data_IF_805308465532
#
_entry.id   IF_805308465532
#
_cell.length_a   1.000
_cell.length_b   1.000
_cell.length_c   1.000
_cell.angle_alpha   90.00
_cell.angle_beta   90.00
_cell.angle_gamma   90.00
#
_symmetry.space_group_name_H-M   'P 1'
#
loop_
_entity.id
_entity.type
_entity.pdbx_description
1 polymer ?
#
# COMPACT_ATOMS: atom_id res chain seq x y z
N UNK A 1 2.42 -33.93 -8.24
CA UNK A 1 0.90 -33.65 -8.67
C UNK A 1 0.44 -32.02 -8.10
N UNK A 2 1.47 -31.15 -7.92
CA UNK A 2 0.98 -29.75 -8.40
C UNK A 2 0.85 -28.97 -9.60
N UNK A 3 1.25 -29.26 -11.00
CA UNK A 3 0.98 -28.81 -11.88
C UNK A 3 -0.26 -29.12 -12.70
N UNK A 4 -1.40 -29.51 -12.48
CA UNK A 4 -2.48 -29.36 -12.66
C UNK A 4 -3.60 -28.37 -12.88
N UNK A 5 -3.46 -28.16 -11.10
CA UNK A 5 -3.72 -26.98 -10.70
C UNK A 5 -3.30 -25.60 -10.41
N UNK A 6 -2.63 -25.37 -10.89
CA UNK A 6 -1.57 -24.35 -10.86
C UNK A 6 -1.84 -23.69 -12.34
N UNK A 7 -1.79 -24.35 -13.35
CA UNK A 7 -1.89 -23.63 -14.97
C UNK A 7 -2.82 -22.83 -15.42
N UNK A 8 -3.95 -22.46 -15.19
CA UNK A 8 -5.20 -21.84 -15.33
C UNK A 8 -5.59 -20.40 -14.04
N UNK A 9 -5.93 -19.33 -14.55
CA UNK A 9 -6.43 -19.04 -13.15
C UNK A 9 -7.88 -19.12 -13.03
N UNK A 10 -8.30 -19.99 -13.97
CA UNK A 10 -9.75 -20.41 -13.34
C UNK A 10 -9.76 -21.99 -12.71
N UNK A 11 -8.60 -22.62 -12.83
CA UNK A 11 -8.64 -23.64 -11.81
C UNK A 11 -8.99 -23.44 -10.31
N UNK A 12 -9.31 -24.01 -9.75
CA UNK A 12 -9.45 -24.45 -8.18
C UNK A 12 -8.50 -25.42 -7.56
N UNK A 13 -8.32 -25.35 -6.90
CA UNK A 13 -7.59 -26.09 -6.03
C UNK A 13 -8.43 -26.89 -5.06
N UNK A 14 -7.67 -28.54 -4.72
CA UNK A 14 -8.84 -29.65 -4.08
C UNK A 14 -9.78 -28.75 -2.96
N UNK A 15 -9.00 -27.54 -2.18
CA UNK A 15 -8.85 -26.95 -1.32
C UNK A 15 -10.26 -25.83 -1.61
N UNK A 16 -10.53 -25.41 -2.51
CA UNK A 16 -11.01 -25.02 -3.36
C UNK A 16 -10.50 -23.25 -2.94
N UNK A 17 -9.13 -22.93 -3.52
CA UNK A 17 -8.00 -21.95 -3.47
C UNK A 17 -8.01 -21.88 -5.22
N UNK A 18 -7.46 -20.64 -5.44
CA UNK A 18 -6.99 -20.14 -6.83
C UNK A 18 -5.68 -19.87 -6.67
N UNK A 19 -4.79 -20.79 -6.90
CA UNK A 19 -3.22 -21.20 -7.24
C UNK A 19 -2.48 -19.72 -7.36
N UNK A 20 -3.50 -19.16 -8.88
CA UNK A 20 -2.84 -17.56 -9.38
C UNK A 20 -2.94 -16.78 -8.15
N UNK A 21 -3.56 -16.85 -7.64
CA UNK A 21 -3.80 -15.56 -6.89
C UNK A 21 -2.80 -15.32 -5.15
N UNK A 22 -2.84 -16.89 -4.66
CA UNK A 22 -1.87 -17.01 -4.14
C UNK A 22 -0.36 -16.94 -4.05
N UNK A 23 0.15 -16.93 -5.78
CA UNK A 23 1.47 -16.90 -5.82
C UNK A 23 1.69 -15.07 -6.36
N UNK A 24 0.59 -14.43 -6.49
CA UNK A 24 0.44 -13.24 -6.61
C UNK A 24 0.60 -12.25 -5.18
N UNK A 25 0.30 -12.85 -4.23
CA UNK A 25 0.46 -12.91 -2.95
C UNK A 25 1.93 -12.72 -1.92
N UNK A 26 2.44 -13.59 -2.95
CA UNK A 26 3.53 -14.56 -2.21
C UNK A 26 4.05 -13.34 -2.70
N UNK A 27 4.33 -13.21 -3.88
CA UNK A 27 4.95 -12.21 -5.11
C UNK A 27 5.03 -10.81 -4.41
N UNK A 28 4.02 -10.46 -3.74
CA UNK A 28 4.05 -8.95 -3.14
C UNK A 28 4.89 -9.13 -1.83
N UNK A 29 5.11 -10.30 -1.17
CA UNK A 29 5.47 -10.50 0.41
C UNK A 29 7.15 -10.14 0.24
N UNK A 30 7.55 -10.53 -1.28
CA UNK A 30 9.43 -9.97 -1.09
C UNK A 30 9.69 -8.51 -1.58
N UNK A 31 8.24 -7.54 -2.20
CA UNK A 31 8.57 -6.58 -2.18
C UNK A 31 8.95 -5.40 -1.21
N UNK A 32 9.64 -4.46 -0.75
CA UNK A 32 9.55 -4.19 0.05
C UNK A 32 8.52 -2.81 0.96
N UNK A 33 8.45 -2.72 2.21
CA UNK A 33 7.52 -2.82 2.70
C UNK A 33 6.43 -1.25 3.06
N UNK A 34 5.42 -1.00 2.51
CA UNK A 34 4.49 0.17 2.83
C UNK A 34 3.92 -0.24 3.86
N UNK A 35 3.47 0.78 4.67
CA UNK A 35 2.61 1.17 6.16
C UNK A 35 1.89 2.08 5.75
N UNK A 36 0.48 2.27 5.84
CA UNK A 36 -0.46 3.17 5.66
C UNK A 36 -1.27 3.31 7.38
N UNK A 37 -1.19 4.31 8.10
CA UNK A 37 -1.86 4.91 9.12
C UNK A 37 -3.16 5.91 9.06
N UNK A 38 -4.59 5.80 9.37
CA UNK A 38 -5.01 6.87 9.54
C UNK A 38 -5.18 7.22 10.70
N UNK A 39 -5.16 8.51 10.79
CA UNK A 39 -4.79 9.45 11.95
C UNK A 39 -6.63 10.51 12.14
N UNK A 40 -6.55 11.45 13.33
CA UNK A 40 -7.81 12.23 12.92
C UNK A 40 -7.64 13.16 11.89
N UNK A 41 -6.52 13.55 11.91
CA UNK A 41 -5.98 14.76 11.32
C UNK A 41 -5.37 14.71 9.39
N UNK A 42 -5.26 13.75 9.26
CA UNK A 42 -4.52 12.86 7.69
C UNK A 42 -4.35 11.73 7.74
N UNK A 43 -4.36 10.86 7.04
CA UNK A 43 -3.46 9.52 6.37
C UNK A 43 -1.82 10.01 5.89
N UNK A 44 -1.31 8.97 6.86
CA UNK A 44 0.11 8.68 6.38
C UNK A 44 0.52 7.61 6.24
N UNK A 45 1.41 7.69 4.74
CA UNK A 45 1.75 6.51 4.13
C UNK A 45 3.73 6.92 4.28
N UNK A 46 3.93 5.62 4.65
CA UNK A 46 5.43 5.01 4.62
C UNK A 46 6.00 3.87 3.69
N UNK A 47 6.84 4.06 2.87
CA UNK A 47 7.47 2.84 1.89
C UNK A 47 9.12 2.91 2.24
N UNK A 48 9.28 1.75 2.56
CA UNK A 48 10.47 1.36 2.56
C UNK A 48 11.18 1.58 0.60
N UNK A 49 12.09 2.23 0.53
CA UNK A 49 12.75 2.45 -1.48
C UNK A 49 13.91 1.25 -1.19
N UNK A 50 13.50 0.09 -2.11
CA UNK A 50 14.74 -1.00 -2.60
C UNK A 50 15.59 -0.33 -3.36
N UNK A 51 16.82 0.02 -3.54
CA UNK A 51 17.68 0.65 -4.55
C UNK A 51 18.61 -0.71 -4.44
N UNK A 52 19.07 -0.86 -5.59
CA UNK A 52 20.14 -1.40 -6.14
C UNK A 52 21.04 -0.85 -5.64
N UNK A 53 22.36 -2.00 -5.76
CA UNK A 53 23.84 -1.40 -4.87
C UNK A 53 24.80 -1.33 -6.41
N UNK A 54 24.21 -1.42 -7.47
CA UNK A 54 24.80 -1.30 -9.18
C UNK A 54 24.36 0.35 -9.35
N UNK A 55 24.54 0.65 -10.33
CA UNK A 55 24.70 2.01 -11.22
C UNK A 55 23.77 3.11 -11.70
N UNK A 56 22.51 2.43 -10.26
CA UNK A 56 21.14 3.36 -10.39
C UNK A 56 21.79 4.49 -9.61
N UNK A 57 21.44 5.93 -10.90
CA UNK A 57 21.87 6.85 -10.59
C UNK A 57 21.50 8.05 -9.35
N UNK A 58 19.96 8.16 -8.93
CA UNK A 58 19.03 8.41 -8.13
C UNK A 58 18.01 8.91 -7.87
N UNK A 59 17.01 8.30 -9.42
CA UNK A 59 16.23 7.99 -9.27
C UNK A 59 15.34 7.05 -8.55
N UNK A 60 15.25 6.84 -7.32
CA UNK A 60 14.67 6.31 -6.78
C UNK A 60 13.26 5.88 -7.66
N UNK A 61 12.81 3.85 -7.68
CA UNK A 61 11.41 3.71 -7.38
C UNK A 61 10.33 4.55 -6.54
N UNK A 62 10.11 5.26 -7.28
CA UNK A 62 8.76 5.74 -6.63
C UNK A 62 7.72 4.56 -6.03
N UNK A 63 7.65 4.57 -5.09
CA UNK A 63 6.47 3.87 -4.54
C UNK A 63 4.85 4.52 -3.96
N UNK A 64 4.89 5.55 -3.58
CA UNK A 64 3.77 6.73 -3.76
C UNK A 64 3.14 7.31 -4.63
N UNK A 65 2.21 7.36 -4.75
CA UNK A 65 1.75 7.99 -5.99
C UNK A 65 0.52 8.99 -5.69
N UNK A 66 0.28 10.38 -6.15
CA UNK A 66 -0.24 10.84 -5.90
C UNK A 66 -1.49 10.89 -7.38
N UNK A 67 -2.81 10.22 -6.53
CA UNK A 67 -3.67 9.83 -7.33
C UNK A 67 -4.62 11.14 -7.69
N UNK A 68 -5.08 11.91 -6.94
CA UNK A 68 -5.48 13.13 -6.72
C UNK A 68 -5.45 14.23 -5.36
N UNK A 69 -5.33 15.58 -5.64
CA UNK A 69 -5.14 16.48 -4.65
C UNK A 69 -5.81 15.70 -3.27
N UNK A 70 -6.30 14.90 -2.94
CA UNK A 70 -7.16 14.41 -1.68
C UNK A 70 -6.87 12.80 -1.60
N UNK A 71 -6.33 12.12 -2.61
CA UNK A 71 -5.91 11.11 -2.85
C UNK A 71 -4.69 10.69 -3.14
N UNK A 72 -3.84 10.06 -2.16
CA UNK A 72 -2.20 8.75 -2.62
C UNK A 72 -2.50 7.53 -2.39
N UNK A 73 -1.55 6.89 -2.89
CA UNK A 73 -1.68 5.55 -2.84
C UNK A 73 -0.26 5.16 -2.92
N UNK A 74 -0.14 4.32 -1.78
CA UNK A 74 1.34 3.06 -1.72
C UNK A 74 1.34 1.87 -2.37
N UNK A 75 2.51 1.45 -3.38
CA UNK A 75 2.25 0.39 -3.93
C UNK A 75 3.33 -0.64 -3.52
N UNK A 76 2.73 -2.09 -3.23
CA UNK A 76 3.80 -3.02 -2.80
C UNK A 76 3.47 -4.08 -3.86
N UNK A 77 4.71 -4.90 -4.35
CA UNK A 77 4.43 -5.74 -5.58
C UNK A 77 5.18 -4.92 -6.74
N UNK A 78 4.66 -5.40 -8.37
CA UNK A 78 5.46 -5.09 -9.33
C UNK A 78 4.93 -3.70 -10.24
N UNK A 79 5.80 -3.00 -10.55
CA UNK A 79 5.53 -1.73 -10.49
C UNK A 79 4.88 -1.30 -12.02
N UNK A 80 5.29 -2.16 -13.01
CA UNK A 80 4.36 -2.16 -14.17
C UNK A 80 3.01 -2.65 -13.66
N UNK A 81 2.78 -3.36 -13.19
CA UNK A 81 1.35 -3.79 -12.83
C UNK A 81 0.34 -2.49 -12.00
N UNK A 82 1.06 -2.21 -11.05
CA UNK A 82 0.64 -0.71 -10.23
C UNK A 82 0.42 0.09 -11.06
N UNK A 83 1.43 0.70 -12.25
CA UNK A 83 0.98 1.89 -12.84
C UNK A 83 -0.05 1.98 -13.87
N UNK A 84 -0.25 0.59 -14.14
CA UNK A 84 -1.53 0.44 -14.91
C UNK A 84 -2.74 0.77 -14.18
N UNK A 85 -2.70 0.71 -12.96
CA UNK A 85 -3.92 0.54 -11.70
C UNK A 85 -3.98 2.14 -11.31
N UNK A 86 -2.82 2.85 -11.42
CA UNK A 86 -2.62 3.97 -10.97
C UNK A 86 -2.99 4.86 -12.02
N UNK A 87 -2.86 4.77 -12.91
CA UNK A 87 -3.62 5.55 -14.41
C UNK A 87 -4.66 5.51 -14.58
N UNK A 88 -5.18 3.86 -14.40
CA UNK A 88 -6.46 4.39 -14.11
C UNK A 88 -7.33 5.39 -13.56
N UNK A 89 -6.74 4.79 -12.21
CA UNK A 89 -7.50 5.78 -10.59
C UNK A 89 -7.45 6.91 -10.95
N UNK A 90 -6.30 7.82 -11.56
CA UNK A 90 -6.06 8.84 -12.26
C UNK A 90 -7.31 9.08 -13.26
N UNK A 91 -7.61 8.42 -14.11
CA UNK A 91 -8.63 9.02 -14.89
C UNK A 91 -9.90 9.31 -14.11
N UNK A 92 -10.42 7.33 -13.64
CA UNK A 92 -11.35 7.80 -13.01
C UNK A 92 -11.42 8.98 -11.98
N UNK A 93 -10.63 9.69 -11.58
CA UNK A 93 -10.79 10.57 -10.14
C UNK A 93 -11.17 11.89 -11.06
N UNK A 94 -10.22 12.03 -12.06
CA UNK A 94 -10.54 13.06 -13.03
C UNK A 94 -11.70 13.28 -13.28
N UNK A 95 -12.20 11.93 -13.96
CA UNK A 95 -14.16 11.94 -14.50
C UNK A 95 -14.93 12.11 -13.10
N UNK A 96 -14.64 11.72 -12.33
CA UNK A 96 -15.65 11.96 -11.01
C UNK A 96 -15.61 13.21 -10.88
N UNK A 97 -14.89 14.25 -10.64
CA UNK A 97 -14.32 15.89 -10.39
C UNK A 97 -15.21 15.93 -11.73
N UNK A 98 -15.43 15.94 -12.42
CA UNK A 98 -15.44 16.57 -14.25
C UNK A 98 -16.98 16.31 -13.57
N UNK A 99 -18.28 15.30 -13.39
CA UNK A 99 -19.21 14.54 -13.82
C UNK A 99 -19.96 15.30 -12.50
N UNK A 100 -19.05 15.61 -10.90
CA UNK A 100 -19.85 16.33 -9.69
C UNK A 100 -19.81 17.40 -9.80
N UNK A 101 -19.18 18.39 -10.98
CA UNK A 101 -19.40 19.81 -10.97
C UNK A 101 -18.86 20.93 -9.58
N UNK A 102 -18.09 19.99 -8.47
CA UNK A 102 -18.34 20.90 -7.21
C UNK A 102 -17.34 19.39 -6.44
N UNK A 103 -15.94 19.88 -5.97
CA UNK A 103 -15.31 19.30 -4.22
C UNK A 103 -16.48 18.97 -3.71
N UNK A 104 -17.76 19.84 -3.39
CA UNK A 104 -18.22 20.27 -2.30
C UNK A 104 -18.91 19.50 -1.31
N UNK A 105 -19.61 17.82 -2.39
CA UNK A 105 -20.48 16.98 -1.67
C UNK A 105 -19.31 15.62 -1.01
N UNK A 106 -18.31 15.61 -1.95
CA UNK A 106 -17.50 15.03 -1.22
C UNK A 106 -16.64 15.45 0.41
N UNK A 107 -16.74 16.93 0.46
CA UNK A 107 -16.83 17.10 1.99
C UNK A 107 -17.79 16.99 3.15
N UNK A 108 -18.55 16.29 2.47
CA UNK A 108 -19.92 15.49 3.40
C UNK A 108 -19.97 14.52 3.59
N UNK A 109 -18.65 13.55 2.87
CA UNK A 109 -18.23 12.28 2.59
C UNK A 109 -16.91 12.24 3.61
N UNK A 110 -16.76 13.06 3.85
CA UNK A 110 -15.06 13.31 4.70
C UNK A 110 -14.62 12.78 5.43
N UNK A 111 -14.81 11.57 6.14
CA UNK A 111 -14.12 10.41 6.75
C UNK A 111 -12.78 9.65 6.04
N UNK A 112 -11.06 10.87 6.54
CA UNK A 112 -10.03 10.33 6.15
C UNK A 112 -10.25 8.57 6.25
N UNK A 113 -9.73 7.77 4.99
CA UNK A 113 -10.25 6.63 5.15
C UNK A 113 -8.90 6.03 4.31
N UNK A 114 -8.26 5.01 5.00
CA UNK A 114 -7.49 4.47 3.91
C UNK A 114 -7.96 3.23 3.82
N UNK A 115 -7.90 2.77 2.53
CA UNK A 115 -7.86 1.32 2.20
C UNK A 115 -7.20 0.48 1.17
N UNK A 116 -6.99 -0.92 1.08
CA UNK A 116 -6.17 -1.54 0.87
C UNK A 116 -6.90 -2.66 -0.03
N UNK A 117 -6.41 -2.50 -1.27
CA UNK A 117 -6.33 -4.20 -2.29
C UNK A 117 -5.36 -4.82 -2.44
N UNK A 118 -5.69 -6.38 -2.73
CA UNK A 118 -4.95 -7.55 -3.06
C UNK A 118 -5.53 -7.82 -4.21
N UNK A 119 -4.45 -8.73 -4.82
CA UNK A 119 -4.37 -9.42 -6.02
C UNK A 119 -5.87 -9.96 -6.18
N UNK A 120 -6.38 -10.45 -5.43
CA UNK A 120 -7.88 -11.08 -5.17
C UNK A 120 -9.21 -10.58 -5.52
N UNK A 121 -8.67 -8.99 -5.70
CA UNK A 121 -9.78 -8.24 -5.64
C UNK A 121 -10.60 -7.85 -4.67
N UNK A 122 -10.14 -8.40 -3.50
CA UNK A 122 -10.37 -7.76 -2.07
C UNK A 122 -10.02 -6.26 -1.65
N UNK A 123 -11.31 -5.59 -1.13
CA UNK A 123 -10.90 -4.30 -1.09
C UNK A 123 -11.39 -3.51 0.32
N UNK A 124 -10.67 -3.46 1.09
CA UNK A 124 -11.24 -2.89 2.66
C UNK A 124 -10.78 -1.55 3.26
N UNK A 125 -11.53 -0.91 4.08
CA UNK A 125 -11.07 0.26 5.15
C UNK A 125 -10.74 -0.45 6.21
N UNK A 126 -8.92 0.30 6.59
CA UNK A 126 -8.47 0.22 7.73
C UNK A 126 -8.22 1.14 9.07
N UNK A 127 -7.88 1.23 9.81
CA UNK A 127 -7.64 1.88 10.27
C UNK A 127 -5.83 2.10 10.29
N UNK A 128 -5.08 1.20 10.16
CA UNK A 128 -3.80 1.04 10.31
C UNK A 128 -3.56 -0.38 9.33
N UNK A 129 -2.71 -0.53 8.34
CA UNK A 129 -2.31 -1.44 7.63
C UNK A 129 -0.38 -1.60 6.86
N UNK A 130 -0.19 -2.57 6.72
CA UNK A 130 1.10 -3.08 6.43
C UNK A 130 0.98 -4.05 4.70
N UNK A 131 1.70 -3.45 4.02
CA UNK A 131 1.50 -4.68 2.80
C UNK A 131 3.52 -4.71 2.29
N UNK A 132 3.98 -5.37 1.69
CA UNK A 132 5.23 -5.79 1.37
C UNK A 132 5.37 -6.82 2.16
N UNK A 133 6.85 -6.78 2.21
CA UNK A 133 7.80 -7.50 2.75
C UNK A 133 7.61 -7.41 4.10
N UNK A 134 7.69 -8.60 5.17
CA UNK A 134 7.81 -8.45 6.89
C UNK A 134 5.84 -8.64 7.69
N UNK A 135 5.00 -8.43 6.11
CA UNK A 135 3.72 -7.27 6.51
C UNK A 135 2.93 -8.41 7.63
N UNK A 136 2.91 -9.17 8.25
CA UNK A 136 2.76 -10.11 9.61
C UNK A 136 3.39 -9.67 10.89
N UNK A 137 4.50 -9.03 11.08
CA UNK A 137 5.19 -8.69 11.75
C UNK A 137 4.84 -7.70 11.86
N UNK A 138 5.00 -6.21 10.80
CA UNK A 138 4.12 -4.82 11.15
C UNK A 138 2.94 -5.16 11.18
N UNK A 139 1.84 -5.95 11.16
CA UNK A 139 0.60 -5.59 11.53
C UNK A 139 0.38 -5.97 13.05
N UNK A 140 1.32 -7.02 13.39
CA UNK A 140 1.54 -7.31 15.06
C UNK A 140 1.74 -6.17 15.63
N UNK A 141 2.71 -5.25 15.18
CA UNK A 141 3.17 -4.66 16.08
C UNK A 141 2.23 -2.86 16.00
N UNK A 142 1.68 -3.01 14.32
CA UNK A 142 0.29 -2.05 14.89
C UNK A 142 -0.90 -2.11 15.43
N UNK A 143 -1.18 -3.33 15.46
CA UNK A 143 -2.07 -3.93 16.03
C UNK A 143 -2.16 -3.58 17.59
N UNK A 144 -0.54 -3.98 18.20
CA UNK A 144 -0.14 -3.44 19.75
C UNK A 144 -0.31 -2.49 20.10
N UNK A 145 0.36 -1.38 18.87
CA UNK A 145 0.81 0.05 19.22
C UNK A 145 -0.09 0.96 18.96
N UNK A 146 -0.77 1.05 17.79
CA UNK A 146 -1.81 1.51 17.45
C UNK A 146 -3.10 1.64 18.81
N UNK A 147 -3.66 3.28 18.57
CA UNK A 147 -5.00 3.38 19.51
C UNK A 147 -5.73 3.98 18.77
N UNK A 148 -6.76 3.86 19.13
CA UNK A 148 -8.25 4.30 18.41
C UNK A 148 -8.15 6.13 18.54
N UNK A 149 -8.17 6.86 17.49
CA UNK A 149 -8.03 8.31 17.76
C UNK A 149 -6.98 8.69 17.43
N UNK A 150 -5.66 8.40 17.29
CA UNK A 150 -4.20 9.24 17.06
C UNK A 150 -3.88 9.94 16.60
N UNK A 151 -3.36 10.85 16.72
CA UNK A 151 -2.76 12.23 16.14
C UNK A 151 -1.67 12.04 15.17
N UNK A 152 -1.63 13.16 14.13
CA UNK A 152 -0.59 13.28 13.27
C UNK A 152 1.29 13.02 13.92
N UNK A 153 1.03 13.43 15.11
CA UNK A 153 2.29 13.09 15.41
C UNK A 153 3.01 11.65 16.24
N UNK A 154 1.72 11.36 16.64
CA UNK A 154 1.82 9.65 17.17
C UNK A 154 1.60 8.90 15.64
N UNK A 155 1.58 9.72 14.62
CA UNK A 155 1.87 8.61 13.18
C UNK A 155 3.44 8.22 12.98
N UNK A 156 4.26 8.75 13.96
CA UNK A 156 6.13 8.31 13.54
C UNK A 156 5.73 6.79 14.27
N UNK A 157 4.47 6.52 14.55
CA UNK A 157 4.31 5.11 14.52
C UNK A 157 4.82 4.26 13.61
N UNK A 158 4.13 4.78 12.42
CA UNK A 158 4.52 4.17 11.08
C UNK A 158 5.89 3.82 10.89
N UNK A 159 6.56 5.12 11.54
CA UNK A 159 8.52 4.98 11.35
C UNK A 159 8.85 4.11 12.30
N UNK A 160 8.64 3.74 13.23
CA UNK A 160 8.58 2.26 14.50
C UNK A 160 8.36 1.52 13.83
N UNK A 161 7.42 1.14 13.24
CA UNK A 161 6.95 -0.59 12.88
C UNK A 161 7.87 -0.60 11.26
N UNK A 162 7.90 0.28 11.00
CA UNK A 162 9.35 0.64 9.24
C UNK A 162 10.45 -0.08 9.80
N UNK A 163 10.86 0.61 10.80
CA UNK A 163 12.21 0.68 10.99
C UNK A 163 12.41 -0.77 11.85
N UNK A 164 11.76 -1.53 12.47
CA UNK A 164 11.70 -2.55 12.91
C UNK A 164 11.54 -4.07 11.97
N UNK A 165 10.48 -3.37 11.32
CA UNK A 165 10.54 -4.69 9.92
C UNK A 165 11.26 -5.18 8.27
N UNK A 166 11.83 -3.37 8.36
CA UNK A 166 13.18 -3.61 7.19
C UNK A 166 14.10 -4.29 7.67
N UNK A 167 14.78 -5.23 6.20
CA UNK A 167 15.63 -5.79 6.33
C UNK A 167 17.56 -5.20 6.77
N UNK A 168 16.64 -3.89 6.10
CA UNK A 168 18.06 -2.69 6.42
C UNK A 168 18.54 -2.44 7.66
N UNK A 169 19.63 -2.46 8.33
CA UNK A 169 20.47 -2.03 9.30
C UNK A 169 20.40 -0.62 9.96
N UNK A 170 20.51 -0.01 8.76
CA UNK A 170 19.78 1.66 8.89
C UNK A 170 18.93 2.46 8.34
N UNK A 171 18.38 3.60 9.10
CA UNK A 171 17.12 4.19 8.65
C UNK A 171 17.38 5.14 8.54
N UNK A 172 17.90 5.74 7.07
CA UNK A 172 18.22 7.02 6.11
C UNK A 172 17.02 7.18 5.23
N UNK A 173 16.87 9.01 5.08
CA UNK A 173 16.33 9.74 4.37
C UNK A 173 16.06 8.96 2.97
N UNK A 174 17.25 8.52 2.31
CA UNK A 174 17.38 8.02 0.94
C UNK A 174 16.41 6.75 0.81
N UNK A 175 16.57 6.16 1.99
CA UNK A 175 15.47 4.49 1.82
C UNK A 175 14.25 4.65 2.43
N UNK A 176 13.93 6.03 2.24
CA UNK A 176 12.23 6.68 2.43
C UNK A 176 11.39 7.25 1.84
N UNK A 177 10.66 6.55 1.71
CA UNK A 177 9.30 7.65 0.77
C UNK A 177 8.01 7.59 1.90
N UNK A 178 7.30 8.78 1.80
CA UNK A 178 6.17 9.50 2.77
C UNK A 178 5.54 10.33 1.78
N UNK A 179 4.72 10.24 1.98
CA UNK A 179 3.08 10.48 1.56
C UNK A 179 2.27 11.15 2.58
N UNK A 180 1.39 11.88 2.49
CA UNK A 180 0.48 12.58 3.55
C UNK A 180 -0.82 13.23 2.40
N UNK A 181 -1.74 12.81 2.81
CA UNK A 181 -3.23 13.24 2.43
C UNK A 181 -3.98 13.87 4.05
#
# INVERSE_FOLDING_TARGET
MSRTYDSRKTIFSPEGRLSQVEYAMEAIGNAGTAIGISSKDGVVLIGEKVTSKLLQTSTSTEKMYKIDDHVSCAVAGIMSDANILINTARVQAQRYTLLTKNQCLLSSLSNLSLYMSDPSGNNGGWKAAAIGANNQAAQSMLKQDYKDEITREEAELALKVLSKTMDSTSLTSDKLELAEV
#
